data_IF_852282728065
#
_entry.id   IF_852282728065
#
_cell.length_a   1.000
_cell.length_b   1.000
_cell.length_c   1.000
_cell.angle_alpha   90.00
_cell.angle_beta   90.00
_cell.angle_gamma   90.00
#
_symmetry.space_group_name_H-M   'P 1'
#
loop_
_entity.id
_entity.type
_entity.pdbx_description
1 polymer ?
#
# COMPACT_ATOMS: atom_id res chain seq x y z
N UNK A 1 -18.26 19.16 16.07
CA UNK A 1 -18.50 18.72 17.72
C UNK A 1 -18.93 17.65 18.48
N UNK A 2 -17.71 16.80 19.10
CA UNK A 2 -17.68 15.63 19.26
C UNK A 2 -17.60 15.61 20.63
N UNK A 3 -18.55 15.76 21.81
CA UNK A 3 -17.73 15.39 23.39
C UNK A 3 -18.59 14.14 23.20
N UNK A 4 -17.76 13.43 24.05
CA UNK A 4 -18.22 11.80 24.63
C UNK A 4 -18.28 12.13 26.29
N UNK A 5 -18.71 11.10 26.88
CA UNK A 5 -18.90 11.28 28.38
C UNK A 5 -18.36 9.58 28.35
N UNK A 6 -17.31 9.33 29.04
CA UNK A 6 -16.91 7.65 29.20
C UNK A 6 -17.47 7.57 30.86
N UNK A 7 -17.94 6.54 31.10
CA UNK A 7 -18.18 5.98 32.57
C UNK A 7 -17.33 4.65 32.70
N UNK A 8 -16.41 4.62 33.51
CA UNK A 8 -16.06 3.17 34.05
C UNK A 8 -15.83 2.83 35.28
N UNK A 9 -16.58 1.83 35.64
CA UNK A 9 -16.82 0.94 37.12
C UNK A 9 -16.16 -0.05 37.02
N UNK A 10 -15.36 -0.40 37.63
CA UNK A 10 -14.40 -1.72 38.31
C UNK A 10 -14.33 -2.05 39.77
N UNK A 11 -14.81 -3.59 39.85
CA UNK A 11 -14.81 -3.88 41.29
C UNK A 11 -13.69 -5.02 41.14
N UNK A 12 -12.50 -5.30 42.24
CA UNK A 12 -11.89 -6.75 42.14
C UNK A 12 -12.09 -7.15 43.29
N UNK A 13 -12.26 -8.31 44.19
CA UNK A 13 -12.45 -8.91 45.30
C UNK A 13 -11.09 -9.89 45.64
N UNK A 14 -11.35 -9.03 46.98
CA UNK A 14 -10.26 -10.16 47.96
C UNK A 14 -10.72 -10.97 48.89
N UNK A 15 -10.17 -12.13 49.38
CA UNK A 15 -10.14 -12.83 50.46
C UNK A 15 -10.45 -11.73 51.85
N UNK A 16 -10.07 -10.58 51.61
CA UNK A 16 -10.14 -9.90 53.28
C UNK A 16 -11.31 -8.52 52.50
N UNK A 17 -11.54 -8.59 51.59
CA UNK A 17 -12.86 -7.44 51.31
C UNK A 17 -12.57 -7.02 49.78
N UNK A 18 -12.96 -5.84 49.06
CA UNK A 18 -13.17 -5.25 47.97
C UNK A 18 -12.88 -4.35 47.36
N UNK A 19 -12.30 -4.15 46.31
CA UNK A 19 -11.89 -3.08 45.89
C UNK A 19 -12.55 -2.18 45.12
N UNK A 20 -13.11 -1.23 44.64
CA UNK A 20 -14.18 -0.51 43.46
C UNK A 20 -13.60 0.62 43.17
N UNK A 21 -13.47 0.75 41.93
CA UNK A 21 -12.40 2.07 41.18
C UNK A 21 -13.88 2.30 40.56
N UNK A 22 -14.27 3.79 40.65
CA UNK A 22 -15.17 4.55 39.76
C UNK A 22 -14.72 5.64 38.53
N UNK A 23 -14.80 5.70 37.78
CA UNK A 23 -14.12 6.94 36.72
C UNK A 23 -14.92 7.49 36.19
N UNK A 24 -15.27 8.60 35.76
CA UNK A 24 -16.02 9.92 34.92
C UNK A 24 -15.11 10.35 34.28
N UNK A 25 -15.21 10.82 33.03
CA UNK A 25 -14.52 11.46 31.80
C UNK A 25 -15.74 11.65 30.73
N UNK A 26 -15.04 13.13 30.47
CA UNK A 26 -15.82 14.21 29.75
C UNK A 26 -14.73 14.68 28.88
N UNK A 27 -15.12 14.49 27.92
CA UNK A 27 -14.04 15.18 26.82
C UNK A 27 -14.31 14.89 25.43
N UNK A 28 -13.71 15.93 24.41
CA UNK A 28 -14.17 15.98 23.22
C UNK A 28 -13.12 16.79 21.69
N UNK A 29 -13.79 17.24 21.03
CA UNK A 29 -12.79 18.05 19.90
C UNK A 29 -13.93 18.81 19.72
N UNK A 30 -13.40 20.18 20.41
CA UNK A 30 -13.95 21.36 19.87
C UNK A 30 -13.12 22.15 19.00
N UNK A 31 -13.12 22.05 17.58
CA UNK A 31 -12.15 23.16 16.62
C UNK A 31 -10.85 22.03 16.29
N UNK A 32 -10.04 23.04 17.10
CA UNK A 32 -8.32 22.94 17.21
C UNK A 32 -7.92 22.53 18.92
N UNK A 33 -9.07 22.72 19.55
CA UNK A 33 -9.29 22.58 21.10
C UNK A 33 -9.47 21.12 21.46
N UNK A 34 -9.21 20.18 21.94
CA UNK A 34 -9.43 18.99 22.56
C UNK A 34 -9.27 18.45 24.19
N UNK A 35 -10.57 19.45 24.84
CA UNK A 35 -10.29 19.36 26.56
C UNK A 35 -10.63 18.01 26.69
N UNK A 36 -10.24 17.62 27.93
CA UNK A 36 -10.88 16.08 28.44
C UNK A 36 -10.59 16.72 30.06
N UNK A 37 -11.48 16.07 30.97
CA UNK A 37 -11.48 16.00 32.68
C UNK A 37 -11.52 14.76 32.72
N UNK A 38 -11.00 14.21 33.53
CA UNK A 38 -11.32 12.99 34.10
C UNK A 38 -11.15 13.18 36.14
N UNK A 39 -11.97 12.17 36.43
CA UNK A 39 -12.36 12.26 38.09
C UNK A 39 -12.33 10.92 37.71
N UNK A 40 -11.46 10.42 38.68
CA UNK A 40 -10.92 9.03 39.57
C UNK A 40 -11.49 8.86 41.35
N UNK A 41 -12.18 8.07 41.57
CA UNK A 41 -12.02 7.34 42.67
C UNK A 41 -12.30 5.94 43.03
N UNK A 42 -11.64 5.59 43.63
CA UNK A 42 -11.19 4.19 44.21
C UNK A 42 -11.34 4.23 45.91
N UNK A 43 -11.51 3.06 46.23
CA UNK A 43 -12.59 2.82 47.49
C UNK A 43 -12.06 1.47 47.93
N UNK A 44 -11.81 1.33 49.52
CA UNK A 44 -11.84 -0.15 49.49
C UNK A 44 -12.67 -0.33 50.50
N UNK A 45 -13.53 -1.70 50.73
CA UNK A 45 -14.79 -2.17 51.37
C UNK A 45 -14.37 -3.49 51.88
N UNK A 46 -14.10 -3.48 53.20
CA UNK A 46 -13.66 -4.37 54.37
C UNK A 46 -15.04 -4.44 55.20
N UNK A 47 -14.62 -5.99 56.10
CA UNK A 47 -16.01 -5.73 56.93
C UNK A 47 -15.91 -5.08 58.06
N UNK A 48 -14.81 -4.13 58.18
CA UNK A 48 -14.58 -2.72 59.08
C UNK A 48 -15.03 -1.56 58.52
N UNK A 49 -15.55 -1.39 57.47
CA UNK A 49 -15.72 -0.26 57.28
C UNK A 49 -15.26 -0.26 55.63
N UNK A 50 -15.64 1.39 54.89
CA UNK A 50 -15.39 1.72 53.50
C UNK A 50 -13.89 2.65 53.49
N UNK A 51 -12.71 2.74 52.90
CA UNK A 51 -11.89 3.30 52.87
C UNK A 51 -11.67 3.43 51.68
N UNK A 52 -11.54 5.53 51.71
CA UNK A 52 -11.05 6.07 50.65
C UNK A 52 -9.11 5.55 50.15
N UNK A 53 -9.46 4.87 48.97
CA UNK A 53 -7.93 4.56 48.69
C UNK A 53 -7.19 5.72 47.45
N UNK A 54 -7.91 6.11 47.23
CA UNK A 54 -7.64 7.66 45.81
C UNK A 54 -8.57 8.23 45.47
N UNK A 55 -8.38 9.16 45.17
CA UNK A 55 -9.62 10.25 44.23
C UNK A 55 -8.74 12.09 44.02
N UNK A 56 -8.28 11.06 42.73
CA UNK A 56 -7.89 12.82 41.58
C UNK A 56 -8.91 13.05 40.69
N UNK A 57 -8.57 14.03 40.44
CA UNK A 57 -8.97 15.02 38.96
C UNK A 57 -7.94 15.13 38.27
N UNK A 58 -7.63 14.69 36.86
CA UNK A 58 -7.20 15.09 35.73
C UNK A 58 -7.56 15.97 34.96
N UNK A 59 -7.26 16.86 34.44
CA UNK A 59 -8.04 18.08 33.93
C UNK A 59 -6.40 18.35 32.04
N UNK A 60 -7.30 18.19 31.51
CA UNK A 60 -6.08 18.35 30.17
C UNK A 60 -6.44 18.72 28.93
N UNK A 61 -5.41 19.76 28.12
CA UNK A 61 -6.23 20.31 26.84
C UNK A 61 -5.50 20.26 26.26
N UNK A 62 -5.65 19.98 24.71
CA UNK A 62 -4.67 19.73 23.55
C UNK A 62 -4.84 21.19 22.85
N UNK A 63 -4.31 21.89 22.07
CA UNK A 63 -4.35 22.59 21.32
C UNK A 63 -3.66 22.31 19.63
N UNK A 64 -4.46 22.44 18.88
CA UNK A 64 -3.74 21.81 17.08
C UNK A 64 -3.95 23.21 16.34
N UNK A 65 -2.79 23.66 16.14
CA UNK A 65 -2.74 24.74 15.52
C UNK A 65 -2.50 24.41 14.06
N UNK A 66 -2.41 25.48 12.78
CA UNK A 66 -2.29 25.43 11.67
C UNK A 66 -0.45 25.08 11.91
N UNK A 67 0.13 24.74 10.67
CA UNK A 67 1.49 24.42 10.56
C UNK A 67 1.92 23.08 11.30
N UNK A 68 1.31 22.61 11.94
CA UNK A 68 1.58 21.08 12.74
C UNK A 68 2.28 21.28 13.97
N UNK A 69 1.06 22.22 14.74
CA UNK A 69 1.75 22.73 16.36
C UNK A 69 0.62 22.05 16.77
N UNK A 70 1.11 21.69 17.93
CA UNK A 70 0.59 21.13 18.83
C UNK A 70 1.15 21.16 20.45
N UNK A 71 0.11 22.09 21.46
CA UNK A 71 0.08 22.20 22.56
C UNK A 71 -0.57 21.49 23.34
N UNK A 72 0.06 20.70 24.31
CA UNK A 72 -0.88 20.02 25.65
C UNK A 72 -0.42 19.94 27.11
N UNK A 73 -1.39 20.48 28.04
CA UNK A 73 -1.63 20.88 29.14
C UNK A 73 -1.80 19.74 29.98
N UNK A 74 -1.34 18.91 31.25
CA UNK A 74 -2.11 18.27 32.11
C UNK A 74 -2.25 18.73 33.33
N UNK A 75 -3.08 18.51 34.10
CA UNK A 75 -2.85 18.84 35.67
C UNK A 75 -3.88 17.92 36.13
N UNK A 76 -3.16 17.08 37.41
CA UNK A 76 -3.89 16.19 38.38
C UNK A 76 -3.55 16.93 39.58
N UNK A 77 -5.00 16.65 40.26
CA UNK A 77 -5.38 17.55 41.39
C UNK A 77 -5.62 16.06 42.17
N UNK A 78 -5.33 15.65 43.59
CA UNK A 78 -5.63 14.57 44.73
C UNK A 78 -6.37 15.49 45.72
N UNK A 79 -7.47 14.79 45.96
CA UNK A 79 -8.47 15.20 46.62
C UNK A 79 -8.30 14.75 48.02
N UNK A 80 -7.53 13.64 48.14
CA UNK A 80 -7.43 12.64 49.51
C UNK A 80 -6.59 13.68 50.45
N UNK A 81 -5.39 13.93 49.86
CA UNK A 81 -4.98 15.05 50.52
C UNK A 81 -4.63 16.39 50.47
N UNK A 82 -5.73 16.60 49.16
CA UNK A 82 -6.11 18.07 48.85
C UNK A 82 -4.62 18.98 48.08
N UNK A 83 -4.28 18.75 47.17
CA UNK A 83 -3.60 19.54 46.41
C UNK A 83 -3.28 18.79 44.75
N UNK A 84 -2.64 19.76 44.21
CA UNK A 84 -1.89 19.51 42.82
C UNK A 84 -0.67 18.72 42.79
N UNK A 85 -0.66 17.39 42.17
CA UNK A 85 0.51 16.66 42.25
C UNK A 85 1.46 16.35 40.94
N UNK A 86 0.79 16.79 39.94
CA UNK A 86 1.86 17.12 38.42
C UNK A 86 0.79 18.02 37.43
N UNK A 87 1.71 18.99 36.71
CA UNK A 87 1.87 19.67 35.99
C UNK A 87 2.38 19.47 34.61
N UNK A 88 1.70 19.50 33.90
CA UNK A 88 3.00 19.29 33.07
C UNK A 88 2.19 19.64 30.87
N UNK A 89 3.13 20.25 30.65
CA UNK A 89 2.99 21.27 29.32
C UNK A 89 3.77 20.64 28.57
N UNK A 90 3.26 20.29 26.82
CA UNK A 90 4.27 19.47 26.17
C UNK A 90 4.03 20.54 25.08
N UNK A 91 4.90 21.17 24.26
CA UNK A 91 4.65 22.10 23.17
C UNK A 91 5.68 21.11 21.80
N UNK A 92 4.79 20.56 20.28
CA UNK A 92 5.39 19.89 19.82
C UNK A 92 5.23 20.48 18.32
N UNK A 93 6.09 21.16 17.54
CA UNK A 93 6.11 21.61 16.13
C UNK A 93 7.01 20.13 14.99
N UNK A 94 5.93 20.17 14.24
CA UNK A 94 6.83 19.62 12.63
C UNK A 94 7.33 20.99 12.10
N UNK A 95 8.46 21.36 11.68
CA UNK A 95 8.90 22.26 10.63
C UNK A 95 8.98 21.41 9.58
N UNK A 96 9.49 20.62 9.33
CA UNK A 96 9.41 20.14 8.01
C UNK A 96 9.14 18.54 7.94
N UNK A 97 8.89 17.60 6.85
CA UNK A 97 8.66 16.36 6.97
C UNK A 97 9.71 15.27 7.59
N UNK A 98 11.18 15.72 7.56
CA UNK A 98 12.17 15.11 8.66
C UNK A 98 12.36 15.90 10.17
N UNK A 99 11.39 16.88 10.37
CA UNK A 99 12.65 17.51 11.82
C UNK A 99 11.22 17.97 12.45
N UNK A 100 11.27 17.34 13.81
CA UNK A 100 10.47 17.66 14.47
C UNK A 100 10.75 17.81 15.95
N UNK A 101 10.73 18.63 16.46
CA UNK A 101 11.00 19.55 17.85
C UNK A 101 9.65 19.42 19.11
N UNK A 102 9.75 19.16 20.04
CA UNK A 102 9.48 18.47 21.06
C UNK A 102 10.05 19.70 22.11
N UNK A 103 9.60 19.98 23.10
CA UNK A 103 9.57 21.04 24.31
C UNK A 103 8.50 20.55 25.49
N UNK A 104 9.06 20.47 26.44
CA UNK A 104 8.59 19.61 27.85
C UNK A 104 8.84 20.78 28.93
N UNK A 105 8.01 20.35 29.83
CA UNK A 105 8.12 20.92 31.15
C UNK A 105 7.10 20.16 31.94
N UNK A 106 7.59 19.45 33.16
CA UNK A 106 6.89 18.84 33.93
C UNK A 106 7.18 19.15 35.57
N UNK A 107 6.27 19.45 36.10
CA UNK A 107 6.35 19.82 37.60
C UNK A 107 5.66 18.68 38.06
N UNK A 108 6.72 17.77 39.60
CA UNK A 108 5.65 17.79 40.55
C UNK A 108 5.71 18.44 42.01
N UNK A 109 4.66 18.42 42.38
CA UNK A 109 4.70 19.37 43.41
C UNK A 109 4.94 18.83 44.82
N UNK A 110 4.92 17.79 44.35
CA UNK A 110 4.80 17.23 46.46
C UNK A 110 6.22 17.02 46.58
N UNK A 111 7.02 16.36 45.59
CA UNK A 111 8.56 16.91 45.82
C UNK A 111 8.99 17.75 45.66
N UNK A 112 8.54 19.12 44.99
CA UNK A 112 8.80 20.42 44.34
C UNK A 112 9.43 20.13 43.34
N UNK A 113 9.81 19.03 42.86
CA UNK A 113 10.94 18.83 41.41
C UNK A 113 10.10 19.63 40.35
N UNK A 114 11.09 19.95 39.56
CA UNK A 114 10.71 20.16 37.97
C UNK A 114 11.65 19.53 37.04
N UNK A 115 11.10 19.11 35.89
CA UNK A 115 11.95 18.71 34.82
C UNK A 115 11.56 19.32 33.31
N UNK A 116 11.98 20.26 32.63
CA UNK A 116 12.26 20.89 31.73
C UNK A 116 12.85 20.44 30.37
N UNK A 117 12.94 20.33 29.28
CA UNK A 117 13.73 19.88 27.99
C UNK A 117 13.06 20.25 26.50
N UNK A 118 14.39 20.07 25.86
CA UNK A 118 13.76 20.04 24.53
C UNK A 118 14.50 18.78 23.65
N UNK A 119 13.95 18.47 22.48
CA UNK A 119 13.89 16.80 22.27
C UNK A 119 13.51 17.70 20.65
N UNK A 120 14.84 16.64 19.74
CA UNK A 120 14.97 16.84 18.46
C UNK A 120 14.45 15.29 17.95
N UNK A 121 13.91 15.45 17.04
CA UNK A 121 13.89 14.11 16.45
C UNK A 121 13.90 14.45 14.51
N UNK A 122 14.96 13.88 14.13
CA UNK A 122 14.99 14.03 12.30
C UNK A 122 15.50 13.17 11.51
N UNK A 123 14.51 12.38 10.84
CA UNK A 123 14.53 11.18 9.82
C UNK A 123 15.14 11.65 9.17
N UNK A 124 16.24 11.32 8.60
CA UNK A 124 16.53 10.50 7.55
C UNK A 124 16.82 9.37 6.52
N UNK A 125 16.83 9.73 5.38
CA UNK A 125 16.68 8.14 4.88
C UNK A 125 16.83 6.84 5.43
N UNK A 126 17.77 6.93 6.32
CA UNK A 126 18.52 5.88 6.42
C UNK A 126 18.60 5.62 8.01
N UNK A 127 18.36 6.46 8.56
CA UNK A 127 18.68 6.80 10.40
C UNK A 127 17.33 7.65 10.86
N UNK A 128 17.24 7.72 11.56
CA UNK A 128 16.47 8.11 13.20
C UNK A 128 17.51 8.65 13.84
N UNK A 129 18.00 10.06 13.90
CA UNK A 129 18.48 11.03 15.02
C UNK A 129 17.27 11.23 15.91
N UNK A 130 17.66 10.96 17.35
CA UNK A 130 16.75 11.42 18.13
C UNK A 130 17.83 11.95 19.35
N UNK A 131 17.57 13.36 19.73
CA UNK A 131 18.24 14.51 20.42
C UNK A 131 17.70 14.68 21.78
N UNK A 132 17.69 14.65 22.93
CA UNK A 132 17.20 15.31 24.10
C UNK A 132 18.04 15.93 25.29
N UNK A 133 17.80 17.24 25.60
CA UNK A 133 18.62 17.59 26.64
C UNK A 133 17.74 18.01 27.58
N UNK A 134 17.80 18.18 29.09
CA UNK A 134 16.52 18.57 30.22
C UNK A 134 17.80 18.59 31.21
N UNK A 135 16.55 19.74 31.69
CA UNK A 135 17.23 19.80 33.37
C UNK A 135 16.55 20.06 34.70
N UNK A 136 16.68 19.64 35.65
CA UNK A 136 16.06 19.64 36.73
C UNK A 136 15.52 18.28 37.43
N UNK A 137 15.00 18.61 38.38
CA UNK A 137 15.12 17.50 39.89
C UNK A 137 16.52 17.75 40.35
N UNK A 138 16.26 16.63 41.82
CA UNK A 138 17.89 15.99 42.00
C UNK A 138 19.31 15.54 41.49
N UNK A 139 18.54 15.28 40.21
CA UNK A 139 19.17 14.62 38.76
C UNK A 139 20.17 15.28 37.99
N UNK A 140 19.95 16.77 38.25
CA UNK A 140 19.99 17.99 37.23
C UNK A 140 19.95 18.32 36.19
N UNK A 141 21.60 18.18 35.31
CA UNK A 141 21.33 18.37 34.02
C UNK A 141 21.36 16.93 33.41
N UNK A 142 20.53 16.53 32.27
CA UNK A 142 20.79 15.44 31.51
C UNK A 142 20.81 15.79 29.94
N UNK A 143 21.47 14.89 29.11
CA UNK A 143 21.45 14.62 27.71
C UNK A 143 21.80 13.27 26.96
N UNK A 144 20.81 13.33 26.11
CA UNK A 144 20.83 11.77 25.28
C UNK A 144 20.81 11.98 23.89
N UNK A 145 21.89 11.51 23.10
CA UNK A 145 21.89 11.36 21.71
C UNK A 145 21.51 9.57 21.12
N UNK A 146 20.90 9.62 20.65
CA UNK A 146 19.83 7.72 20.14
C UNK A 146 19.79 8.28 18.47
N UNK A 147 20.94 7.38 18.12
CA UNK A 147 20.55 6.97 16.26
C UNK A 147 19.98 5.47 16.34
N UNK A 148 18.62 5.50 15.57
CA UNK A 148 17.94 3.68 14.84
C UNK A 148 17.96 4.10 13.98
N UNK A 149 18.00 2.97 13.47
CA UNK A 149 17.67 2.26 11.72
C UNK A 149 17.56 1.27 12.30
N UNK A 150 17.31 0.68 10.68
CA UNK A 150 18.17 -0.79 10.51
C UNK A 150 18.47 -0.74 9.16
N UNK A 151 19.80 -1.80 8.96
CA UNK A 151 20.33 -2.12 7.52
C UNK A 151 19.98 -3.40 7.27
N UNK A 152 19.68 -4.06 5.98
CA UNK A 152 19.45 -5.33 5.68
C UNK A 152 20.59 -5.31 4.21
N UNK A 153 21.19 -6.59 4.27
CA UNK A 153 21.71 -7.12 2.85
C UNK A 153 21.23 -7.83 2.17
N UNK A 154 20.64 -7.84 0.84
CA UNK A 154 20.41 -8.75 -0.33
C UNK A 154 21.50 -9.79 -0.94
N UNK A 155 21.73 -10.90 -0.66
CA UNK A 155 22.98 -11.27 -1.58
C UNK A 155 22.46 -11.33 -2.83
N UNK A 156 21.03 -11.47 -3.06
CA UNK A 156 20.90 -12.00 -4.88
C UNK A 156 20.66 -9.96 -5.74
N UNK A 157 21.00 -8.94 -5.06
CA UNK A 157 21.26 -7.96 -5.67
C UNK A 157 22.37 -7.54 -5.28
N UNK A 158 23.10 -8.09 -4.73
CA UNK A 158 24.42 -7.52 -3.96
C UNK A 158 24.36 -6.15 -3.27
N UNK A 159 23.29 -5.97 -2.89
CA UNK A 159 22.83 -4.64 -2.35
C UNK A 159 22.66 -4.65 -1.06
N UNK A 160 22.87 -3.22 -0.30
CA UNK A 160 22.46 -2.61 1.37
C UNK A 160 21.45 -1.97 1.36
N UNK A 161 20.56 -2.09 2.30
CA UNK A 161 19.26 -1.64 2.56
C UNK A 161 19.21 -0.91 3.90
N UNK A 162 18.64 0.97 3.67
CA UNK A 162 18.91 1.58 5.07
C UNK A 162 17.92 1.94 5.27
N UNK A 163 16.90 1.87 6.28
CA UNK A 163 16.06 2.62 7.04
C UNK A 163 15.72 3.26 8.38
N UNK A 164 15.41 4.51 8.40
CA UNK A 164 15.32 5.07 9.64
C UNK A 164 14.36 4.42 10.80
N UNK A 165 13.28 3.38 10.06
CA UNK A 165 12.91 2.51 11.09
C UNK A 165 13.50 1.13 12.09
N UNK A 166 13.65 0.93 12.85
CA UNK A 166 14.73 0.43 13.78
C UNK A 166 13.83 -1.45 13.95
N UNK A 167 12.38 -1.36 13.36
CA UNK A 167 11.90 -2.94 13.54
C UNK A 167 12.03 -3.52 11.95
N UNK A 168 12.57 -3.22 11.50
CA UNK A 168 12.87 -4.36 10.33
C UNK A 168 12.79 -6.12 10.66
N UNK A 169 13.67 -6.42 11.76
CA UNK A 169 13.61 -7.54 12.10
C UNK A 169 12.41 -7.84 11.90
N UNK A 170 12.14 -9.22 11.61
CA UNK A 170 10.77 -9.54 11.54
C UNK A 170 10.21 -9.48 10.05
N UNK A 171 10.46 -8.52 9.22
CA UNK A 171 9.97 -7.86 7.88
C UNK A 171 10.25 -9.05 7.22
N UNK A 172 10.03 -8.79 5.87
CA UNK A 172 10.46 -9.27 4.50
C UNK A 172 10.57 -7.92 3.72
N UNK A 173 11.20 -8.65 2.53
CA UNK A 173 11.07 -7.11 1.35
C UNK A 173 10.96 -8.35 0.01
N UNK A 174 10.07 -7.64 -0.86
CA UNK A 174 9.92 -8.20 -2.39
C UNK A 174 10.41 -6.90 -3.53
N UNK A 175 11.50 -7.69 -4.41
CA UNK A 175 12.53 -7.22 -5.62
C UNK A 175 12.01 -7.72 -6.65
N UNK A 176 11.10 -6.52 -7.11
CA UNK A 176 10.48 -7.01 -8.57
C UNK A 176 11.47 -6.60 -9.64
N UNK A 177 11.68 -7.38 -10.17
CA UNK A 177 12.63 -7.20 -11.69
C UNK A 177 11.65 -7.75 -12.97
N UNK A 178 11.25 -7.42 -13.54
CA UNK A 178 10.13 -7.52 -15.03
C UNK A 178 11.65 -7.77 -16.00
N UNK A 179 11.48 -8.65 -16.63
CA UNK A 179 12.38 -8.61 -17.51
C UNK A 179 11.37 -9.04 -19.15
N UNK A 180 12.45 -8.95 -20.34
CA UNK A 180 11.77 -9.41 -21.74
C UNK A 180 11.89 -10.61 -22.09
N UNK A 181 11.39 -11.47 -21.87
CA UNK A 181 10.91 -12.86 -22.30
C UNK A 181 11.00 -12.80 -23.59
N UNK A 182 12.23 -13.03 -24.40
CA UNK A 182 11.98 -13.46 -25.93
C UNK A 182 11.35 -14.50 -26.29
N UNK A 183 12.26 -15.47 -25.40
CA UNK A 183 12.07 -16.91 -25.85
C UNK A 183 10.66 -17.28 -25.35
N UNK A 184 9.88 -16.88 -24.48
CA UNK A 184 8.69 -17.21 -24.22
C UNK A 184 9.00 -18.34 -23.24
N UNK A 185 9.69 -18.76 -22.32
CA UNK A 185 10.34 -19.57 -21.41
C UNK A 185 9.95 -19.01 -20.29
N UNK A 186 9.48 -18.12 -19.51
CA UNK A 186 9.29 -17.55 -18.20
C UNK A 186 10.38 -17.62 -17.34
N UNK A 187 11.34 -17.64 -17.76
CA UNK A 187 12.78 -17.45 -16.61
C UNK A 187 14.19 -16.81 -17.42
N UNK A 188 14.23 -16.07 -16.43
CA UNK A 188 15.34 -15.10 -17.07
C UNK A 188 16.56 -15.30 -17.61
N UNK A 189 16.47 -15.16 -18.84
CA UNK A 189 17.93 -16.00 -19.73
C UNK A 189 18.95 -14.99 -19.58
N UNK A 190 20.50 -15.47 -19.30
CA UNK A 190 21.46 -14.61 -19.29
C UNK A 190 21.38 -13.73 -21.11
N UNK A 191 21.66 -12.35 -21.26
CA UNK A 191 21.33 -11.22 -22.45
C UNK A 191 19.59 -10.59 -22.46
N UNK A 192 18.26 -11.08 -21.58
CA UNK A 192 17.61 -10.00 -21.61
C UNK A 192 17.29 -9.16 -20.73
N UNK A 193 16.58 -8.76 -21.45
CA UNK A 193 17.11 -7.16 -20.80
C UNK A 193 15.75 -6.90 -19.73
N UNK A 194 16.26 -6.41 -18.43
CA UNK A 194 15.42 -5.71 -17.18
C UNK A 194 14.69 -4.30 -17.43
N UNK A 195 13.72 -4.49 -17.44
CA UNK A 195 12.63 -3.72 -17.83
C UNK A 195 12.68 -2.40 -16.35
N UNK A 196 13.02 -1.16 -16.77
CA UNK A 196 13.73 -0.20 -15.53
C UNK A 196 12.44 0.91 -15.76
N UNK A 197 11.85 0.90 -16.93
CA UNK A 197 10.39 1.84 -16.57
C UNK A 197 9.15 1.15 -17.11
N UNK A 198 8.56 0.75 -15.40
CA UNK A 198 7.66 0.24 -15.40
C UNK A 198 6.85 0.43 -14.40
N UNK A 199 5.29 1.35 -14.59
CA UNK A 199 4.67 1.55 -13.51
C UNK A 199 4.18 -0.15 -12.86
N UNK A 200 4.51 -0.57 -11.61
CA UNK A 200 4.15 -1.52 -11.19
C UNK A 200 3.09 -1.22 -9.51
N UNK A 201 2.06 -1.84 -9.64
CA UNK A 201 1.16 -1.73 -8.25
C UNK A 201 1.28 -3.21 -7.64
N UNK A 202 1.62 -2.58 -6.68
CA UNK A 202 1.35 -3.99 -5.24
C UNK A 202 0.40 -3.78 -4.01
N UNK A 203 -0.88 -4.44 -4.09
CA UNK A 203 -2.14 -4.82 -3.33
C UNK A 203 -1.63 -5.80 -2.34
N UNK A 204 -2.30 -5.44 -1.45
CA UNK A 204 -2.05 -6.20 0.06
C UNK A 204 -3.48 -6.13 0.92
N UNK A 205 -4.00 -6.82 1.66
CA UNK A 205 -5.01 -6.63 2.99
C UNK A 205 -5.15 -4.97 3.52
N UNK A 206 -3.63 -4.99 3.66
CA UNK A 206 -3.31 -3.22 4.35
C UNK A 206 -3.28 -2.20 3.49
N UNK A 207 -3.50 -2.22 1.79
CA UNK A 207 -3.65 -1.17 1.07
C UNK A 207 -3.20 -1.06 -0.55
N UNK A 208 -2.34 -0.20 -0.97
CA UNK A 208 -2.32 -0.64 -2.40
C UNK A 208 -1.33 0.65 -2.51
N UNK A 209 0.01 -0.07 -3.59
CA UNK A 209 1.29 1.44 -3.59
C UNK A 209 1.71 0.81 -4.95
N UNK A 210 2.29 1.81 -5.84
CA UNK A 210 3.26 1.79 -6.63
C UNK A 210 4.89 1.53 -5.69
N UNK A 211 5.50 0.87 -6.81
CA UNK A 211 6.91 0.28 -6.24
C UNK A 211 7.32 1.07 -7.26
N UNK A 212 8.66 1.89 -6.52
CA UNK A 212 9.82 2.50 -6.78
C UNK A 212 11.03 1.52 -7.23
N UNK A 213 11.73 2.00 -8.55
CA UNK A 213 12.73 1.47 -9.52
C UNK A 213 13.75 2.24 -9.01
N UNK A 214 14.63 1.26 -8.50
CA UNK A 214 16.04 1.66 -8.18
C UNK A 214 16.97 0.97 -9.00
N UNK A 215 17.96 1.61 -9.75
CA UNK A 215 19.23 1.24 -10.73
C UNK A 215 20.02 0.18 -9.64
N UNK A 216 20.07 -0.84 -10.84
CA UNK A 216 20.92 -2.02 -10.16
C UNK A 216 20.22 -2.83 -9.35
N UNK A 217 19.25 -2.35 -8.76
CA UNK A 217 18.24 -3.27 -7.59
C UNK A 217 16.92 -3.92 -8.27
N UNK A 218 16.44 -2.73 -9.07
CA UNK A 218 14.74 -2.86 -9.18
C UNK A 218 13.55 -2.40 -8.45
N UNK A 219 12.39 -2.98 -9.13
CA UNK A 219 11.36 -2.07 -8.16
C UNK A 219 10.86 -2.73 -6.88
N UNK A 220 11.61 -2.01 -5.88
CA UNK A 220 11.50 -2.40 -3.78
C UNK A 220 10.16 -1.82 -3.76
N UNK A 221 9.60 -3.24 -2.82
CA UNK A 221 8.73 -3.37 -1.88
C UNK A 221 8.81 -3.67 -0.51
N UNK A 222 9.52 -2.80 -0.11
CA UNK A 222 10.02 -3.08 1.61
C UNK A 222 9.45 -2.88 2.76
N UNK A 223 9.75 -3.32 3.98
CA UNK A 223 8.50 -3.83 4.79
C UNK A 223 7.29 -4.81 4.76
N UNK A 224 7.34 -5.60 3.72
CA UNK A 224 6.31 -6.38 3.56
C UNK A 224 6.20 -7.91 5.09
N UNK A 225 5.32 -7.63 5.52
CA UNK A 225 4.21 -8.21 6.43
C UNK A 225 5.44 -9.99 6.39
N UNK A 226 5.33 -10.80 7.26
CA UNK A 226 5.64 -11.73 6.62
C UNK A 226 4.61 -12.74 6.41
N UNK A 227 4.27 -13.64 5.65
CA UNK A 227 2.85 -15.02 5.04
C UNK A 227 2.16 -14.09 4.71
N UNK A 228 2.57 -12.63 3.93
CA UNK A 228 1.49 -12.26 3.66
C UNK A 228 1.23 -12.05 1.94
N UNK A 229 0.16 -12.31 1.41
CA UNK A 229 0.04 -12.46 0.09
C UNK A 229 0.45 -10.72 -0.87
N UNK A 230 1.26 -10.60 -1.71
CA UNK A 230 1.10 -9.26 -2.17
C UNK A 230 1.06 -9.35 -3.40
N UNK A 231 -0.07 -9.05 -4.04
CA UNK A 231 -0.31 -8.67 -5.98
C UNK A 231 0.32 -8.00 -6.47
N UNK A 232 0.88 -8.11 -7.42
CA UNK A 232 1.96 -7.32 -8.10
C UNK A 232 1.23 -7.18 -9.41
N UNK A 233 0.76 -5.65 -10.22
CA UNK A 233 0.19 -5.85 -11.39
C UNK A 233 0.80 -4.43 -12.20
N UNK A 234 1.53 -4.82 -13.18
CA UNK A 234 2.12 -4.27 -14.00
C UNK A 234 1.11 -3.45 -15.37
N UNK A 235 1.09 -2.09 -15.25
CA UNK A 235 0.16 -1.39 -15.82
C UNK A 235 0.91 -1.78 -17.58
N UNK A 236 0.41 -2.45 -18.68
CA UNK A 236 1.02 -2.73 -20.04
C UNK A 236 1.36 -0.63 -20.96
N UNK A 237 0.15 -0.38 -20.48
CA UNK A 237 0.50 1.12 -21.28
C UNK A 237 1.70 1.67 -20.61
N UNK A 238 2.85 1.50 -19.38
CA UNK A 238 3.97 2.22 -19.31
C UNK A 238 4.73 1.88 -19.61
N UNK A 239 4.79 0.81 -20.35
CA UNK A 239 6.11 -0.26 -20.92
C UNK A 239 6.55 0.55 -22.05
N UNK A 240 7.89 0.43 -22.31
CA UNK A 240 8.39 1.64 -23.72
C UNK A 240 8.07 0.90 -24.88
N UNK A 241 7.53 -0.06 -25.20
CA UNK A 241 7.58 -0.90 -26.67
C UNK A 241 6.02 -1.40 -26.34
N UNK A 242 4.82 -1.19 -27.20
CA UNK A 242 3.67 -1.26 -26.93
C UNK A 242 3.19 -2.99 -27.38
N UNK A 243 4.36 -3.49 -27.75
CA UNK A 243 4.31 -5.04 -28.19
C UNK A 243 4.64 -5.52 -26.73
N UNK A 244 4.95 -5.52 -25.73
CA UNK A 244 5.42 -5.68 -24.67
C UNK A 244 4.20 -6.68 -23.75
N UNK A 245 3.94 -7.34 -23.21
CA UNK A 245 3.04 -7.67 -22.81
C UNK A 245 3.08 -8.36 -21.24
N UNK A 246 3.21 -8.29 -20.05
CA UNK A 246 2.91 -8.96 -19.11
C UNK A 246 2.75 -10.53 -19.18
N UNK A 247 3.20 -11.50 -19.22
CA UNK A 247 2.63 -13.07 -18.91
C UNK A 247 1.68 -13.09 -18.06
N UNK A 248 1.57 -12.43 -17.09
CA UNK A 248 0.56 -12.48 -15.91
C UNK A 248 0.05 -11.16 -15.28
N UNK A 249 -1.15 -10.84 -16.09
CA UNK A 249 -2.04 -9.40 -15.07
C UNK A 249 -2.01 -9.67 -13.85
N UNK A 250 -1.74 -10.76 -13.25
CA UNK A 250 -1.72 -10.54 -11.78
C UNK A 250 -0.53 -11.52 -10.94
N UNK A 251 0.28 -11.56 -10.41
CA UNK A 251 1.23 -12.61 -9.49
C UNK A 251 1.23 -12.19 -7.87
N UNK A 252 0.16 -13.06 -7.43
CA UNK A 252 0.56 -13.17 -5.96
C UNK A 252 1.79 -13.67 -5.80
N UNK A 253 2.59 -13.07 -5.06
CA UNK A 253 3.58 -13.22 -3.94
C UNK A 253 3.70 -13.72 -2.47
N UNK A 254 3.79 -14.61 -1.68
CA UNK A 254 4.06 -14.20 -0.05
C UNK A 254 5.46 -13.60 -0.11
N UNK A 255 5.67 -12.88 1.21
CA UNK A 255 6.95 -12.16 1.52
C UNK A 255 7.14 -13.16 2.66
N UNK A 256 8.43 -13.32 3.10
CA UNK A 256 8.97 -14.12 3.75
C UNK A 256 9.79 -13.34 5.24
N UNK A 257 9.59 -13.53 6.69
CA UNK A 257 10.35 -13.27 7.30
C UNK A 257 11.82 -12.97 7.05
N UNK A 258 12.57 -11.45 7.32
CA UNK A 258 14.12 -11.32 7.03
C UNK A 258 14.69 -11.64 5.95
N UNK A 259 13.83 -11.98 4.90
CA UNK A 259 14.50 -12.07 3.28
C UNK A 259 13.97 -11.10 2.43
N UNK A 260 15.05 -10.79 1.85
CA UNK A 260 14.97 -9.79 0.04
C UNK A 260 14.89 -11.18 -0.83
N UNK A 261 13.55 -11.01 -1.23
CA UNK A 261 12.96 -12.06 -2.43
C UNK A 261 12.92 -11.80 -3.77
N UNK A 262 13.64 -11.67 -4.57
CA UNK A 262 13.67 -11.62 -5.57
C UNK A 262 12.16 -12.09 -6.54
N UNK A 263 11.66 -10.99 -7.59
CA UNK A 263 9.61 -11.31 -8.13
C UNK A 263 10.77 -11.24 -9.30
N UNK A 264 10.75 -12.33 -10.36
CA UNK A 264 11.02 -12.10 -11.82
C UNK A 264 9.45 -11.90 -12.40
N UNK A 265 9.13 -11.20 -13.57
CA UNK A 265 8.20 -11.01 -14.16
C UNK A 265 8.33 -10.84 -15.19
N UNK A 266 8.14 -11.94 -16.04
CA UNK A 266 8.05 -12.20 -17.43
C UNK A 266 7.41 -11.38 -18.41
N UNK A 267 8.04 -11.05 -19.53
CA UNK A 267 7.32 -9.73 -20.18
C UNK A 267 7.65 -10.11 -21.63
N UNK A 268 6.37 -10.75 -22.25
CA UNK A 268 6.52 -11.49 -23.51
C UNK A 268 6.38 -10.75 -24.53
N UNK A 269 7.28 -10.53 -25.46
CA UNK A 269 6.75 -10.10 -26.95
C UNK A 269 5.97 -10.31 -27.62
N UNK A 270 4.50 -9.78 -27.71
CA UNK A 270 2.95 -10.25 -28.21
C UNK A 270 3.62 -9.60 -29.74
N UNK A 271 2.76 -10.39 -30.35
CA UNK A 271 2.45 -10.20 -31.96
C UNK A 271 1.11 -9.30 -32.44
N UNK A 272 1.27 -9.25 -33.71
CA UNK A 272 0.03 -8.12 -34.46
C UNK A 272 -0.63 -8.88 -35.16
N UNK A 273 -2.30 -9.26 -34.94
CA UNK A 273 -3.11 -9.55 -35.75
C UNK A 273 -3.84 -8.92 -36.57
N UNK A 274 -3.98 -9.07 -37.89
CA UNK A 274 -4.64 -8.16 -38.67
C UNK A 274 -5.53 -8.99 -40.16
N UNK A 275 -6.45 -8.18 -40.03
CA UNK A 275 -7.60 -8.63 -41.00
C UNK A 275 -8.35 -7.85 -41.82
N UNK A 276 -9.54 -8.10 -42.60
CA UNK A 276 -9.96 -7.42 -43.45
C UNK A 276 -11.48 -8.26 -43.44
N UNK A 277 -12.39 -7.27 -43.44
CA UNK A 277 -13.88 -7.90 -43.05
C UNK A 277 -14.18 -7.22 -44.96
N UNK A 278 -14.92 -7.83 -45.50
CA UNK A 278 -15.30 -7.81 -47.11
C UNK A 278 -16.26 -7.81 -46.93
N UNK A 279 -17.93 -7.24 -47.50
CA UNK A 279 -19.17 -7.59 -47.54
C UNK A 279 -19.35 -7.37 -49.48
N UNK A 280 -19.60 -8.97 -49.74
CA UNK A 280 -19.76 -8.72 -51.08
C UNK A 280 -21.57 -7.92 -50.93
N UNK A 281 -22.06 -7.64 -52.19
CA UNK A 281 -23.40 -7.27 -52.57
C UNK A 281 -22.98 -7.74 -54.26
N UNK A 282 -24.72 -7.25 -54.20
CA UNK A 282 -24.56 -7.47 -56.07
C UNK A 282 -24.19 -7.24 -56.84
N UNK A 283 -23.62 -5.46 -56.58
CA UNK A 283 -23.17 -4.74 -57.87
C UNK A 283 -21.24 -4.56 -57.21
N UNK A 284 -21.00 -4.61 -55.79
CA UNK A 284 -19.67 -4.36 -55.43
C UNK A 284 -19.22 -5.00 -54.60
N UNK A 285 -18.49 -5.19 -53.70
CA UNK A 285 -17.51 -5.39 -52.72
C UNK A 285 -16.90 -4.16 -51.86
N UNK A 286 -17.45 -3.73 -50.67
CA UNK A 286 -17.60 -2.83 -49.72
C UNK A 286 -17.23 -3.57 -48.53
N UNK A 287 -16.67 -1.96 -47.52
CA UNK A 287 -16.02 -2.92 -46.24
C UNK A 287 -16.98 -3.05 -45.20
N UNK A 288 -16.48 -4.10 -44.27
CA UNK A 288 -17.09 -4.21 -43.41
C UNK A 288 -16.88 -3.32 -42.07
N UNK A 289 -17.46 -2.07 -42.51
CA UNK A 289 -17.55 -1.00 -41.50
C UNK A 289 -17.83 -1.24 -40.41
N UNK A 290 -17.72 -0.79 -39.26
CA UNK A 290 -18.47 -0.74 -37.78
C UNK A 290 -18.50 -2.26 -36.92
N UNK A 291 -18.16 -3.83 -37.85
CA UNK A 291 -18.07 -4.75 -37.17
C UNK A 291 -17.38 -5.11 -36.01
N UNK A 292 -17.80 -5.66 -34.93
CA UNK A 292 -17.14 -6.13 -34.07
C UNK A 292 -16.05 -7.61 -34.11
N UNK A 293 -14.84 -7.35 -33.97
CA UNK A 293 -13.88 -8.85 -33.96
C UNK A 293 -13.55 -8.75 -32.56
N UNK A 294 -13.40 -10.17 -32.19
CA UNK A 294 -13.29 -10.63 -30.70
C UNK A 294 -12.19 -11.90 -31.08
N UNK A 295 -10.66 -11.77 -30.24
CA UNK A 295 -9.91 -12.23 -30.28
C UNK A 295 -9.81 -13.44 -28.91
N UNK A 296 -10.02 -14.18 -28.80
CA UNK A 296 -10.57 -15.32 -27.25
C UNK A 296 -9.15 -16.25 -28.02
N UNK A 297 -8.03 -16.28 -26.56
CA UNK A 297 -7.47 -17.34 -26.35
C UNK A 297 -7.98 -19.07 -26.18
N UNK A 298 -7.95 -19.88 -26.80
CA UNK A 298 -8.49 -21.37 -26.91
C UNK A 298 -7.73 -22.54 -25.62
N UNK A 299 -7.13 -22.16 -25.31
CA UNK A 299 -6.40 -23.13 -24.06
C UNK A 299 -5.95 -22.00 -23.08
N UNK A 300 -6.76 -21.64 -22.18
CA UNK A 300 -6.48 -20.93 -21.34
C UNK A 300 -6.33 -21.86 -20.07
N UNK A 301 -5.09 -22.30 -18.99
CA UNK A 301 -4.75 -22.57 -18.05
C UNK A 301 -5.94 -22.75 -17.45
N UNK A 302 -6.86 -23.65 -16.54
CA UNK A 302 -7.57 -24.23 -16.33
C UNK A 302 -8.18 -23.10 -14.82
N UNK A 303 -9.03 -22.35 -14.62
CA UNK A 303 -9.39 -21.69 -13.74
C UNK A 303 -9.13 -20.36 -13.65
N UNK A 304 -8.57 -19.65 -14.89
CA UNK A 304 -9.05 -18.25 -15.25
C UNK A 304 -9.55 -17.86 -16.52
N UNK A 305 -9.88 -16.85 -16.27
CA UNK A 305 -10.85 -16.17 -17.84
C UNK A 305 -9.82 -16.14 -18.46
N UNK A 306 -9.88 -16.90 -19.83
CA UNK A 306 -9.31 -16.50 -21.34
C UNK A 306 -8.90 -15.08 -21.61
N UNK A 307 -8.16 -14.45 -21.59
CA UNK A 307 -7.76 -13.59 -22.85
C UNK A 307 -8.88 -13.15 -23.90
N UNK A 308 -9.66 -12.32 -23.68
CA UNK A 308 -10.35 -11.81 -24.57
C UNK A 308 -10.07 -10.17 -25.15
N UNK A 309 -9.90 -10.30 -26.10
CA UNK A 309 -9.70 -8.45 -26.57
C UNK A 309 -10.63 -8.61 -27.76
N UNK A 310 -11.58 -7.36 -28.07
CA UNK A 310 -12.40 -7.25 -28.66
C UNK A 310 -11.72 -5.69 -29.09
N UNK A 311 -11.99 -5.81 -30.65
CA UNK A 311 -12.02 -4.28 -31.45
C UNK A 311 -13.15 -3.61 -32.32
N UNK A 312 -13.12 -2.84 -33.03
CA UNK A 312 -14.39 -2.87 -34.22
C UNK A 312 -13.40 -2.17 -35.72
N UNK A 313 -13.72 -2.84 -36.75
CA UNK A 313 -13.50 -2.82 -38.30
C UNK A 313 -13.64 -1.32 -38.58
N UNK A 314 -12.30 -0.77 -38.75
CA UNK A 314 -12.29 0.90 -39.82
C UNK A 314 -13.00 0.77 -40.78
N UNK A 315 -13.43 2.39 -40.80
CA UNK A 315 -14.06 2.49 -42.09
C UNK A 315 -13.60 2.04 -43.66
N UNK A 316 -12.04 1.58 -43.84
CA UNK A 316 -11.78 0.54 -44.75
C UNK A 316 -11.95 -0.89 -44.50
N UNK A 317 -12.68 -1.39 -43.24
CA UNK A 317 -12.90 -2.52 -43.51
C UNK A 317 -12.04 -3.22 -42.41
N UNK A 318 -10.90 -2.60 -42.69
CA UNK A 318 -9.34 -3.43 -41.60
C UNK A 318 -9.71 -3.71 -40.13
N UNK A 319 -8.93 -4.62 -39.08
CA UNK A 319 -9.18 -4.73 -38.11
C UNK A 319 -7.77 -4.78 -37.77
N UNK A 320 -7.20 -4.79 -36.34
CA UNK A 320 -6.26 -4.79 -35.85
C UNK A 320 -6.17 -5.27 -34.26
N UNK A 321 -5.36 -6.44 -33.88
CA UNK A 321 -5.18 -6.16 -32.39
C UNK A 321 -3.47 -6.45 -32.42
N UNK A 322 -3.01 -5.59 -31.50
CA UNK A 322 -1.50 -5.06 -31.05
C UNK A 322 -1.43 -5.70 -29.83
N UNK A 323 0.33 -6.35 -29.42
CA UNK A 323 0.34 -6.56 -28.48
C UNK A 323 -0.26 -7.88 -27.65
N UNK A 324 -1.07 -9.10 -28.70
CA UNK A 324 -1.40 -10.48 -28.45
C UNK A 324 -0.04 -11.32 -27.66
N UNK A 325 -0.22 -11.74 -26.74
CA UNK A 325 1.22 -12.62 -26.25
C UNK A 325 1.19 -13.43 -26.88
N UNK A 326 1.89 -14.52 -27.04
CA UNK A 326 1.54 -16.11 -27.88
C UNK A 326 1.05 -16.79 -27.37
N UNK A 327 0.05 -17.69 -28.44
CA UNK A 327 -0.50 -19.22 -28.55
C UNK A 327 -1.30 -19.19 -29.28
N UNK A 328 -2.16 -19.61 -28.99
CA UNK A 328 -3.41 -20.38 -29.93
C UNK A 328 -4.56 -19.39 -29.73
N UNK A 329 -5.24 -18.95 -30.74
CA UNK A 329 -6.12 -18.03 -30.66
C UNK A 329 -7.30 -18.07 -31.98
N UNK A 330 -8.91 -18.09 -31.41
CA UNK A 330 -10.08 -17.80 -32.24
C UNK A 330 -10.31 -16.33 -32.54
N UNK A 331 -10.22 -15.99 -33.70
CA UNK A 331 -10.50 -14.66 -34.74
C UNK A 331 -12.01 -15.23 -34.63
N UNK A 332 -13.19 -14.04 -33.68
CA UNK A 332 -14.22 -14.22 -34.58
C UNK A 332 -15.19 -12.99 -34.67
N UNK A 333 -16.01 -13.02 -35.75
CA UNK A 333 -16.96 -11.97 -35.84
C UNK A 333 -18.23 -12.53 -34.57
N UNK A 334 -18.53 -10.94 -34.23
CA UNK A 334 -20.60 -10.92 -33.60
C UNK A 334 -21.33 -11.78 -34.26
N UNK A 335 -21.69 -12.96 -34.31
CA UNK A 335 -22.94 -13.12 -35.29
C UNK A 335 -24.18 -12.69 -34.88
N UNK A 336 -24.42 -12.10 -33.77
CA UNK A 336 -25.90 -11.43 -33.46
C UNK A 336 -25.59 -9.85 -34.09
N UNK A 337 -24.49 -9.40 -34.39
CA UNK A 337 -24.46 -8.22 -34.90
C UNK A 337 -24.18 -8.27 -36.59
N UNK A 338 -23.61 -9.56 -37.23
CA UNK A 338 -24.00 -9.97 -38.47
C UNK A 338 -25.09 -10.25 -38.81
N UNK A 339 -25.70 -10.73 -38.14
CA UNK A 339 -27.27 -10.96 -38.53
C UNK A 339 -27.98 -9.48 -38.30
N UNK A 340 -27.54 -8.71 -37.36
CA UNK A 340 -28.62 -7.83 -37.30
C UNK A 340 -28.63 -6.32 -38.22
N UNK A 341 -26.97 -6.77 -38.86
CA UNK A 341 -26.96 -5.95 -40.07
C UNK A 341 -27.38 -6.52 -41.59
N UNK A 342 -27.62 -7.39 -41.30
CA UNK A 342 -28.37 -8.76 -42.60
C UNK A 342 -27.51 -8.95 -43.38
N UNK A 343 -26.42 -9.63 -42.84
CA UNK A 343 -25.33 -10.42 -43.52
C UNK A 343 -25.33 -11.66 -43.35
N UNK A 344 -24.52 -12.25 -43.90
CA UNK A 344 -24.41 -13.91 -43.45
C UNK A 344 -22.96 -13.85 -44.32
N UNK A 345 -22.30 -14.24 -43.11
CA UNK A 345 -20.75 -15.04 -43.01
C UNK A 345 -20.36 -15.86 -44.15
N UNK A 346 -19.15 -16.20 -44.61
CA UNK A 346 -18.86 -17.36 -45.56
C UNK A 346 -18.17 -18.37 -44.19
N UNK A 347 -17.51 -17.74 -43.10
CA UNK A 347 -17.30 -17.89 -41.87
C UNK A 347 -17.16 -16.99 -40.65
N UNK A 348 -17.03 -17.65 -39.55
CA UNK A 348 -17.65 -16.93 -38.80
C UNK A 348 -16.07 -16.80 -37.71
N UNK A 349 -15.30 -17.40 -37.50
CA UNK A 349 -14.46 -17.66 -36.91
C UNK A 349 -12.94 -18.07 -37.72
N UNK A 350 -12.02 -17.87 -37.43
CA UNK A 350 -10.54 -18.37 -37.94
C UNK A 350 -9.73 -19.09 -36.31
N UNK A 351 -9.17 -20.11 -36.81
CA UNK A 351 -8.29 -20.24 -35.56
C UNK A 351 -6.54 -19.86 -36.31
N UNK A 352 -6.07 -19.13 -35.43
CA UNK A 352 -4.27 -18.64 -35.59
C UNK A 352 -3.60 -19.16 -34.80
N UNK A 353 -2.40 -19.18 -34.62
CA UNK A 353 -1.31 -19.34 -33.57
C UNK A 353 -0.23 -17.96 -33.36
N UNK A 354 0.25 -17.49 -32.72
CA UNK A 354 1.09 -16.44 -32.40
C UNK A 354 1.97 -17.39 -31.79
N UNK A 355 3.26 -17.35 -32.55
CA UNK A 355 4.98 -17.48 -31.55
C UNK A 355 5.44 -16.79 -31.27
N UNK A 356 6.14 -17.16 -29.94
CA UNK A 356 7.30 -15.89 -29.23
C UNK A 356 8.55 -15.92 -29.96
N UNK A 357 8.47 -14.84 -30.63
CA UNK A 357 9.74 -14.34 -31.40
C UNK A 357 10.37 -13.17 -31.03
N UNK A 358 11.61 -12.88 -30.93
CA UNK A 358 12.22 -11.22 -30.18
C UNK A 358 11.86 -10.49 -30.57
N UNK A 359 11.44 -10.18 -31.92
CA UNK A 359 10.77 -9.03 -33.29
C UNK A 359 9.55 -8.61 -32.79
N UNK A 360 8.25 -9.88 -32.04
CA UNK A 360 6.79 -10.60 -32.07
C UNK A 360 6.88 -10.94 -33.44
N UNK A 361 5.39 -11.43 -33.88
CA UNK A 361 5.13 -12.32 -34.66
C UNK A 361 3.93 -11.31 -35.88
N UNK A 362 3.97 -11.04 -36.96
CA UNK A 362 2.59 -10.58 -37.61
C UNK A 362 1.80 -12.08 -38.13
N UNK A 363 0.99 -11.66 -37.91
CA UNK A 363 -0.09 -12.96 -38.35
C UNK A 363 -1.23 -11.96 -39.33
N UNK A 364 -0.86 -11.78 -40.56
CA UNK A 364 -1.60 -11.58 -41.38
C UNK A 364 -2.89 -12.14 -42.06
N UNK A 365 -4.20 -11.45 -42.91
CA UNK A 365 -4.67 -12.61 -43.89
C UNK A 365 -5.58 -13.03 -43.20
N UNK A 366 -6.34 -12.78 -41.83
CA UNK A 366 -7.26 -13.34 -40.87
C UNK A 366 -8.64 -12.71 -41.16
N UNK A 367 -9.04 -12.49 -43.06
CA UNK A 367 -9.70 -11.91 -43.43
C UNK A 367 -11.60 -12.59 -43.14
N UNK A 368 -12.34 -11.97 -43.32
CA UNK A 368 -13.98 -12.17 -43.21
C UNK A 368 -14.67 -11.86 -44.57
N UNK A 369 -15.27 -12.91 -45.06
CA UNK A 369 -15.92 -12.65 -46.49
C UNK A 369 -17.53 -13.01 -45.96
N UNK A 370 -18.21 -11.35 -45.99
CA UNK A 370 -19.31 -11.54 -45.87
C UNK A 370 -20.34 -11.12 -47.22
N UNK A 371 -21.96 -11.95 -47.30
CA UNK A 371 -22.83 -11.55 -48.53
C UNK A 371 -23.94 -11.07 -47.89
N UNK A 372 -24.82 -10.42 -48.51
CA UNK A 372 -26.05 -9.54 -47.99
C UNK A 372 -26.96 -10.50 -48.84
#
# INVERSE_FOLDING_TARGET
MRLGLDLLGRQTMFASGRERIFQVSLGGQLGSLSPRITHRRAYELNPVGVTALDAFTSASLAIRAPAAFLLRGTATYFHNDGGFRTLRIDFSRRFTRQFWLDVFYDKTFVTQNVIAGVQVLYYFPFTLLRAIIGAGGESGFRSSIGVSGSAGYSAATNNFFFDYFSSRVGYGALIVQPFVDANGNGVRDPGEEVVSKARIRSTSLFGNQYLRYTPGVGFGLEHTLPYEEYVMTIEPSSLDNPLWVPRYENLGVFSEPNQFRIVELPIVVGGIVRGKIEVQTPKKVVPGEGLTVTLELQNAPGGKKPLKLTTVAFSTGEYEFIGVPPGSYKVSLDAAQVAQFGYIAKEIFHIIEIHAKAEGEEVAGVDFSLSK
#
